data_IF_733654780238
#
_entry.id   IF_733654780238
#
_cell.length_a   1.000
_cell.length_b   1.000
_cell.length_c   1.000
_cell.angle_alpha   90.00
_cell.angle_beta   90.00
_cell.angle_gamma   90.00
#
_symmetry.space_group_name_H-M   'P 1'
#
loop_
_entity.id
_entity.type
_entity.pdbx_description
1 polymer ?
#
# COMPACT_ATOMS: atom_id res chain seq x y z
N UNK A 1 -19.39 18.86 -0.87
CA UNK A 1 -19.07 17.15 -1.45
C UNK A 1 -18.43 16.79 0.00
N UNK A 2 -19.19 15.82 0.59
CA UNK A 2 -18.63 14.93 1.81
C UNK A 2 -17.28 14.65 1.77
N UNK A 3 -16.36 15.27 2.42
CA UNK A 3 -14.81 14.49 2.65
C UNK A 3 -14.95 12.76 3.07
N UNK A 4 -14.80 12.13 2.28
CA UNK A 4 -14.62 11.03 2.86
C UNK A 4 -13.72 10.98 3.31
N UNK A 5 -13.03 10.28 4.64
CA UNK A 5 -12.09 10.33 5.36
C UNK A 5 -11.80 8.72 5.24
N UNK A 6 -10.96 9.03 4.15
CA UNK A 6 -9.45 7.62 3.30
C UNK A 6 -8.88 7.10 5.03
N UNK A 7 -9.24 5.85 5.59
CA UNK A 7 -8.62 5.16 6.12
C UNK A 7 -8.30 4.27 5.51
N UNK A 8 -6.63 3.80 5.84
CA UNK A 8 -6.44 2.60 5.36
C UNK A 8 -6.70 1.48 6.44
N UNK A 9 -6.85 0.58 5.52
CA UNK A 9 -7.71 -0.72 6.45
C UNK A 9 -6.36 -2.05 6.23
N UNK A 10 -6.35 -3.04 7.05
CA UNK A 10 -5.58 -4.11 6.57
C UNK A 10 -6.08 -5.18 5.38
N UNK A 11 -5.33 -5.66 4.77
CA UNK A 11 -5.66 -7.13 4.30
C UNK A 11 -6.19 -8.25 4.81
N UNK A 12 -7.39 -8.62 4.90
CA UNK A 12 -7.89 -10.02 5.54
C UNK A 12 -7.80 -11.25 4.74
N UNK A 13 -7.71 -12.47 5.09
CA UNK A 13 -8.11 -13.76 4.15
C UNK A 13 -9.48 -14.85 4.76
N UNK A 14 -9.51 -15.37 3.82
CA UNK A 14 -11.01 -15.88 3.64
C UNK A 14 -10.82 -17.50 4.15
N UNK A 15 -11.76 -17.63 4.37
CA UNK A 15 -11.51 -19.35 4.29
C UNK A 15 -11.29 -20.49 3.74
N UNK A 16 -10.78 -19.43 2.40
CA UNK A 16 -10.44 -20.27 1.05
C UNK A 16 -8.68 -20.00 1.05
N UNK A 17 -8.58 -19.32 1.69
CA UNK A 17 -7.01 -18.65 1.89
C UNK A 17 -6.94 -17.74 0.54
N UNK A 18 -7.95 -17.17 0.23
CA UNK A 18 -8.02 -15.91 -0.85
C UNK A 18 -7.88 -14.87 0.19
N UNK A 19 -6.79 -13.29 -0.51
CA UNK A 19 -6.84 -12.08 0.18
C UNK A 19 -8.26 -11.38 0.09
N UNK A 20 -8.56 -11.18 0.96
CA UNK A 20 -9.80 -9.62 1.07
C UNK A 20 -8.79 -8.30 0.62
N UNK A 21 -8.46 -7.30 -0.39
CA UNK A 21 -8.04 -6.23 -0.58
C UNK A 21 -9.13 -5.01 -0.49
N UNK A 22 -9.05 -4.31 0.23
CA UNK A 22 -9.75 -2.91 1.21
C UNK A 22 -9.20 -2.17 -0.88
N UNK A 23 -9.77 -0.87 -0.81
CA UNK A 23 -9.31 0.13 -1.22
C UNK A 23 -8.80 0.24 -1.02
N UNK A 24 -8.53 1.04 0.07
CA UNK A 24 -7.11 1.76 0.80
C UNK A 24 -6.48 0.47 1.82
N UNK A 25 -5.35 -0.23 0.86
CA UNK A 25 -5.12 -0.96 1.79
C UNK A 25 -4.15 -0.89 2.54
N UNK A 26 -3.44 -1.28 3.88
CA UNK A 26 -1.62 -0.48 4.10
C UNK A 26 -0.81 -1.71 3.89
N UNK A 27 0.17 -1.45 3.47
CA UNK A 27 1.38 -1.85 2.87
C UNK A 27 2.05 -1.95 3.32
N UNK A 28 2.79 -2.86 4.12
CA UNK A 28 4.09 -3.03 4.52
C UNK A 28 5.29 -2.93 3.92
N UNK A 29 6.50 -1.72 4.53
CA UNK A 29 7.75 -1.74 3.79
C UNK A 29 9.07 -1.91 4.63
N UNK A 30 9.69 -1.99 3.95
CA UNK A 30 10.96 -2.19 4.76
C UNK A 30 11.88 -0.87 3.34
N UNK A 31 12.15 0.03 4.29
CA UNK A 31 13.26 0.77 3.38
C UNK A 31 14.56 0.25 2.51
N UNK A 32 15.17 -1.04 3.50
CA UNK A 32 16.61 -1.34 3.23
C UNK A 32 17.59 -0.32 3.66
N UNK A 33 18.72 -1.20 3.49
CA UNK A 33 20.15 -0.53 4.35
C UNK A 33 20.38 -0.01 2.52
N UNK A 34 21.84 0.72 2.96
CA UNK A 34 22.79 1.06 2.02
C UNK A 34 21.65 2.30 1.15
N UNK A 35 21.85 2.24 -0.20
CA UNK A 35 21.01 2.74 -1.15
C UNK A 35 19.48 2.70 -1.42
N UNK A 36 18.80 1.74 -0.26
CA UNK A 36 17.49 1.55 -0.15
C UNK A 36 16.78 2.54 0.23
N UNK A 37 16.76 3.61 0.56
CA UNK A 37 16.31 4.91 0.96
C UNK A 37 15.90 5.46 -0.25
N UNK A 38 16.95 5.47 -1.37
CA UNK A 38 16.52 6.31 -2.32
C UNK A 38 16.22 5.41 -3.50
N UNK A 39 16.19 4.30 -3.16
CA UNK A 39 15.26 3.20 -4.50
C UNK A 39 13.99 3.51 -4.26
N UNK A 40 13.56 3.18 -2.45
CA UNK A 40 11.82 3.16 -1.68
C UNK A 40 11.44 4.74 -2.39
N UNK A 41 12.12 5.99 -2.01
CA UNK A 41 11.65 6.92 -2.35
C UNK A 41 11.48 7.68 -3.87
N UNK A 42 12.06 7.07 -4.61
CA UNK A 42 12.03 6.79 -6.28
C UNK A 42 10.26 5.61 -6.38
N UNK A 43 10.95 4.33 -5.82
CA UNK A 43 9.81 3.56 -6.25
C UNK A 43 8.59 4.12 -5.57
N UNK A 44 8.50 4.17 -4.39
CA UNK A 44 7.16 4.80 -3.87
C UNK A 44 6.07 5.69 -5.23
N UNK A 45 6.44 6.63 -5.77
CA UNK A 45 6.41 7.68 -6.51
C UNK A 45 5.68 7.18 -7.71
N UNK A 46 6.43 6.02 -8.61
CA UNK A 46 6.02 5.52 -9.69
C UNK A 46 4.66 4.58 -9.26
N UNK A 47 4.77 3.68 -8.13
CA UNK A 47 3.64 2.93 -7.33
C UNK A 47 2.34 3.81 -7.22
N UNK A 48 2.16 4.82 -6.60
CA UNK A 48 1.18 5.57 -6.35
C UNK A 48 0.46 6.22 -7.61
N UNK A 49 1.57 6.48 -8.50
CA UNK A 49 1.24 7.09 -10.07
C UNK A 49 0.31 5.95 -10.76
N UNK A 50 0.93 4.89 -10.20
CA UNK A 50 0.33 3.23 -11.59
C UNK A 50 -1.34 3.08 -10.96
N UNK A 51 -1.35 3.54 -9.65
CA UNK A 51 -2.83 3.35 -9.15
C UNK A 51 -3.67 4.25 -9.70
N UNK A 52 -5.01 3.39 -9.87
CA UNK A 52 -5.81 4.06 -10.69
C UNK A 52 -7.61 4.70 -10.12
#
# INVERSE_FOLDING_TARGET
MKEKEYRAENITWDERGLPGVPYHPVVGYIEGDGIGPDIWHAARAVLDAAVS
#
